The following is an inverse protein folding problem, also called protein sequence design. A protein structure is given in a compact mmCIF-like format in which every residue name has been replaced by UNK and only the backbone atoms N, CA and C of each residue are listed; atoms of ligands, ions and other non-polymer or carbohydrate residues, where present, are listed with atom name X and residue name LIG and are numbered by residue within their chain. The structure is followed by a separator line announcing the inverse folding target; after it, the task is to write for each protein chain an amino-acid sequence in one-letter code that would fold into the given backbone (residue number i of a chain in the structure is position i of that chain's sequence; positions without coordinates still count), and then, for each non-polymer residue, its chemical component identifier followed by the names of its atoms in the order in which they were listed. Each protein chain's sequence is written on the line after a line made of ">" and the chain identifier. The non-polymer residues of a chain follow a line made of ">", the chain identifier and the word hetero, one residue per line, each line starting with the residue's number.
data_IF_059941289830
#
_entry.id   IF_059941289830
#
_cell.length_a   1.000
_cell.length_b   1.000
_cell.length_c   1.000
_cell.angle_alpha   90.00
_cell.angle_beta   90.00
_cell.angle_gamma   90.00
#
_symmetry.space_group_name_H-M   'P 1'
#
loop_
_entity.id
_entity.type
_entity.pdbx_description
1 polymer ?
#
# COMPACT_ATOMS: atom_id res chain seq x y z
N UNK A 1 16.02 -11.05 3.45
CA UNK A 1 15.90 -10.25 2.54
C UNK A 1 14.39 -9.25 2.75
N UNK A 2 15.18 -7.74 2.78
CA UNK A 2 13.53 -7.19 2.29
C UNK A 2 13.19 -7.26 1.01
N UNK A 3 12.10 -7.30 0.65
CA UNK A 3 11.74 -7.54 -0.76
C UNK A 3 11.95 -6.53 -1.76
N UNK A 4 12.74 -6.72 -2.36
CA UNK A 4 13.41 -5.52 -3.52
C UNK A 4 11.91 -4.99 -4.25
N UNK A 5 11.15 -3.37 -4.06
CA UNK A 5 10.48 -3.53 -4.73
C UNK A 5 10.77 -3.28 -5.87
N UNK A 6 9.97 -4.49 -7.06
CA UNK A 6 10.25 -4.61 -8.36
C UNK A 6 9.79 -3.91 -9.27
N UNK A 7 8.45 -3.64 -9.34
CA UNK A 7 7.18 -2.52 -9.53
C UNK A 7 7.06 -1.40 -9.17
N UNK A 8 7.30 -0.17 -9.69
CA UNK A 8 6.84 1.23 -8.78
C UNK A 8 4.95 0.84 -8.49
N UNK A 9 5.11 1.39 -7.26
CA UNK A 9 3.44 1.45 -7.01
C UNK A 9 2.64 2.53 -7.62
N UNK A 10 1.70 2.30 -7.84
CA UNK A 10 0.60 3.37 -8.81
C UNK A 10 0.44 4.56 -7.87
N UNK A 11 1.05 5.33 -7.39
CA UNK A 11 1.29 6.62 -7.12
C UNK A 11 0.13 8.03 -7.37
N UNK A 12 -0.38 8.04 -8.09
CA UNK A 12 -1.71 8.95 -8.82
C UNK A 12 -2.41 8.57 -9.39
N UNK A 13 -3.42 9.78 -9.54
CA UNK A 13 -4.74 9.41 -10.80
C UNK A 13 -3.99 9.14 -11.98
N UNK A 14 -3.10 9.85 -12.75
CA UNK A 14 -2.60 9.24 -13.87
C UNK A 14 -2.01 8.01 -14.47
N UNK A 15 -1.40 7.51 -13.19
CA UNK A 15 -0.86 5.94 -12.88
C UNK A 15 -1.85 4.79 -13.00
N UNK A 16 -2.84 5.34 -12.27
CA UNK A 16 -3.95 4.39 -12.22
C UNK A 16 -5.07 4.00 -13.59
N UNK A 17 -4.87 5.56 -14.21
CA UNK A 17 -5.52 5.70 -15.51
C UNK A 17 -4.45 4.77 -16.32
N UNK A 18 -3.85 5.06 -16.63
CA UNK A 18 -2.66 4.37 -17.64
C UNK A 18 -2.05 3.15 -17.18
N UNK A 19 -2.31 2.73 -16.28
CA UNK A 19 -2.42 1.63 -15.83
C UNK A 19 -3.58 0.36 -15.70
N UNK A 20 -4.63 1.30 -16.62
CA UNK A 20 -6.12 0.66 -16.62
C UNK A 20 -6.45 0.17 -15.26
N UNK A 21 -5.84 0.08 -13.76
CA UNK A 21 -6.22 -0.27 -12.61
C UNK A 21 -7.60 -0.73 -12.30
N UNK A 22 -8.49 -1.84 -12.02
CA UNK A 22 -10.25 -1.79 -11.95
C UNK A 22 -10.32 -1.06 -10.58
N UNK A 23 -11.13 -0.60 -10.45
CA UNK A 23 -11.36 0.68 -8.97
C UNK A 23 -12.68 0.31 -8.82
N UNK A 24 -12.74 0.26 -7.35
CA UNK A 24 -14.37 -0.42 -6.67
C UNK A 24 -14.89 0.70 -5.82
N UNK A 25 -16.22 0.47 -5.55
CA UNK A 25 -16.70 1.33 -4.83
C UNK A 25 -18.65 1.01 -4.38
N UNK A 26 -18.73 0.82 -3.32
CA UNK A 26 -20.04 0.25 -3.05
C UNK A 26 -21.44 0.26 -4.15
N UNK A 27 -21.41 1.45 -5.19
CA UNK A 27 -22.43 2.46 -5.21
C UNK A 27 -21.68 3.22 -6.70
N UNK A 28 -22.64 3.00 -7.81
CA UNK A 28 -22.18 4.15 -9.25
C UNK A 28 -22.45 5.11 -8.61
N UNK A 29 -23.13 5.86 -7.13
CA UNK A 29 -22.87 7.23 -6.78
C UNK A 29 -21.57 7.71 -6.61
N UNK A 30 -20.59 6.75 -6.53
CA UNK A 30 -19.31 7.29 -6.42
C UNK A 30 -18.66 8.30 -7.46
N UNK A 31 -19.47 7.72 -8.61
CA UNK A 31 -18.85 8.49 -10.02
C UNK A 31 -19.29 9.60 -10.37
N UNK A 32 -20.58 9.82 -9.84
CA UNK A 32 -21.55 10.82 -10.09
C UNK A 32 -21.05 12.53 -10.51
N UNK A 33 -20.28 12.55 -9.98
CA UNK A 33 -19.62 13.81 -10.17
C UNK A 33 -18.81 14.47 -11.00
N UNK A 34 -18.09 12.81 -11.48
CA UNK A 34 -17.28 12.87 -12.91
C UNK A 34 -18.25 12.52 -14.20
N UNK A 35 -19.16 11.93 -13.65
CA UNK A 35 -19.55 10.99 -15.15
C UNK A 35 -19.65 12.04 -16.78
N UNK A 36 -19.83 13.26 -16.29
CA UNK A 36 -19.30 13.80 -17.87
C UNK A 36 -18.04 14.39 -17.71
N UNK A 37 -16.91 13.94 -17.65
CA UNK A 37 -15.66 14.63 -17.16
C UNK A 37 -15.46 14.38 -18.79
N UNK A 38 -14.40 15.52 -18.95
CA UNK A 38 -13.97 15.34 -21.08
C UNK A 38 -12.88 14.96 -20.42
N UNK A 39 -11.91 14.56 -19.26
CA UNK A 39 -10.63 14.86 -18.97
C UNK A 39 -9.64 13.46 -19.01
N UNK A 40 -8.92 13.00 -19.95
CA UNK A 40 -8.85 11.66 -20.11
C UNK A 40 -8.67 10.57 -19.44
N UNK A 41 -7.60 10.76 -18.51
CA UNK A 41 -7.57 10.21 -17.19
C UNK A 41 -9.38 9.64 -16.71
N UNK A 42 -9.88 10.77 -16.34
CA UNK A 42 -11.22 10.48 -15.35
C UNK A 42 -11.80 9.54 -16.49
N UNK A 43 -12.38 10.23 -17.90
CA UNK A 43 -12.91 8.91 -19.08
C UNK A 43 -12.40 7.48 -18.89
N UNK A 44 -10.84 7.63 -18.27
CA UNK A 44 -10.57 6.06 -18.47
C UNK A 44 -10.78 5.17 -17.18
N UNK A 45 -10.70 6.12 -16.32
CA UNK A 45 -11.14 5.52 -14.62
C UNK A 45 -12.55 5.45 -14.16
N UNK A 46 -13.22 6.13 -14.94
CA UNK A 46 -14.65 5.65 -15.18
C UNK A 46 -15.16 4.69 -16.15
N UNK A 47 -14.34 4.03 -17.28
CA UNK A 47 -14.53 2.64 -17.73
C UNK A 47 -13.89 1.60 -16.69
N UNK A 48 -12.73 2.10 -15.61
CA UNK A 48 -12.17 1.00 -14.91
C UNK A 48 -13.35 0.46 -13.82
N UNK A 49 -13.76 1.83 -13.40
CA UNK A 49 -14.75 1.39 -12.39
C UNK A 49 -15.80 0.24 -12.16
N UNK A 50 -15.79 -0.02 -11.11
CA UNK A 50 -16.82 -1.49 -10.85
C UNK A 50 -17.35 -1.02 -9.37
N UNK A 51 -19.02 -1.53 -9.41
CA UNK A 51 -19.49 -1.31 -8.32
C UNK A 51 -19.61 -2.87 -7.79
N UNK A 52 -19.17 -3.12 -6.83
CA UNK A 52 -18.98 -4.61 -5.58
C UNK A 52 -19.94 -3.76 -4.31
N UNK A 53 -20.05 -4.83 -3.73
CA UNK A 53 -20.97 -4.78 -2.22
C UNK A 53 -19.73 -5.20 -1.43
N UNK A 54 -20.25 -4.82 -0.22
CA UNK A 54 -18.84 -4.64 0.83
C UNK A 54 -18.61 -5.99 1.08
N UNK A 55 -19.07 -7.14 0.97
CA UNK A 55 -18.57 -8.76 1.42
C UNK A 55 -17.78 -8.88 0.38
N UNK A 56 -17.90 -8.31 -1.68
CA UNK A 56 -16.93 -8.99 -2.59
C UNK A 56 -15.34 -7.97 -2.13
N UNK A 57 -15.89 -6.68 -1.88
CA UNK A 57 -14.41 -5.65 -1.50
C UNK A 57 -13.58 -6.67 -0.41
N UNK A 58 -14.37 -6.87 0.85
CA UNK A 58 -14.14 -7.49 1.60
C UNK A 58 -13.28 -9.03 1.33
N UNK A 59 -13.86 -9.81 0.58
CA UNK A 59 -13.37 -10.98 -0.17
C UNK A 59 -12.23 -10.58 -1.07
N UNK A 60 -11.97 -9.79 -1.76
CA UNK A 60 -10.72 -9.44 -2.65
C UNK A 60 -9.83 -8.08 -1.94
N UNK A 61 -9.96 -7.70 -0.48
CA UNK A 61 -9.31 -6.50 0.00
C UNK A 61 -7.78 -6.96 0.20
N UNK A 62 -7.54 -8.48 0.62
CA UNK A 62 -6.38 -9.23 0.36
C UNK A 62 -5.41 -9.72 -0.78
N UNK A 63 -5.97 -9.67 -2.13
CA UNK A 63 -5.31 -9.79 -2.88
C UNK A 63 -5.03 -8.47 -3.76
N UNK A 64 -5.02 -7.35 -3.48
CA UNK A 64 -4.35 -6.40 -3.52
C UNK A 64 -4.53 -6.11 -5.65
N UNK A 65 -4.79 -6.77 -6.37
CA UNK A 65 -5.48 -6.89 -7.82
C UNK A 65 -6.63 -5.79 -8.17
N UNK A 66 -6.99 -4.69 -7.22
CA UNK A 66 -8.01 -3.45 -7.40
C UNK A 66 -7.70 -2.33 -6.33
N UNK A 67 -7.97 -1.21 -7.10
CA UNK A 67 -7.67 -0.09 -6.00
C UNK A 67 -9.74 -0.35 -5.17
N UNK A 68 -9.35 0.38 -4.05
CA UNK A 68 -10.84 0.98 -3.51
C UNK A 68 -10.88 1.73 -3.04
N UNK A 69 -11.80 2.68 -3.56
CA UNK A 69 -12.67 4.08 -3.41
C UNK A 69 -12.52 4.42 -1.62
N UNK A 70 -12.16 5.47 -1.32
CA UNK A 70 -12.27 6.24 -0.14
C UNK A 70 -12.97 7.36 -0.15
N UNK A 71 -13.42 7.52 0.35
CA UNK A 71 -13.98 9.29 0.63
C UNK A 71 -13.57 10.26 1.35
N UNK A 72 -12.65 11.25 1.18
CA UNK A 72 -11.84 12.19 2.41
C UNK A 72 -12.99 13.31 2.82
N UNK A 73 -13.50 13.35 3.55
CA UNK A 73 -14.86 13.92 4.12
C UNK A 73 -14.25 15.69 3.98
N UNK A 74 -14.81 16.39 4.62
CA UNK A 74 -14.70 17.73 4.87
C UNK A 74 -13.55 18.14 5.88
N UNK A 75 -13.85 17.54 7.41
CA UNK A 75 -12.76 17.97 8.16
C UNK A 75 -11.84 16.46 8.44
N UNK A 76 -11.60 16.17 7.15
CA UNK A 76 -9.76 15.53 7.03
C UNK A 76 -10.05 13.90 7.81
N UNK A 77 -11.14 13.15 7.74
CA UNK A 77 -11.60 11.85 8.48
C UNK A 77 -12.16 11.14 6.57
N UNK A 78 -11.70 9.72 6.71
CA UNK A 78 -12.10 9.07 6.01
C UNK A 78 -13.38 8.20 6.17
N UNK A 79 -14.44 8.21 4.96
CA UNK A 79 -15.78 7.05 4.66
C UNK A 79 -14.55 6.21 3.58
N UNK A 80 -15.00 5.01 4.35
CA UNK A 80 -14.25 3.68 3.46
C UNK A 80 -15.20 2.28 3.88
N UNK A 81 -15.60 1.95 2.36
CA UNK A 81 -16.16 0.16 2.77
C UNK A 81 -15.89 -0.34 4.18
N UNK A 82 -16.33 -1.00 4.73
CA UNK A 82 -16.13 -2.27 5.23
C UNK A 82 -14.76 -3.25 5.17
N UNK A 83 -13.70 -2.83 5.44
CA UNK A 83 -12.34 -3.68 5.19
C UNK A 83 -11.46 -4.56 6.55
N UNK A 84 -10.93 -5.42 6.34
CA UNK A 84 -10.24 -5.39 7.49
C UNK A 84 -8.62 -4.76 7.46
N UNK A 85 -8.67 -4.55 8.82
CA UNK A 85 -7.29 -3.78 9.22
C UNK A 85 -6.26 -4.13 9.02
N UNK A 86 -5.63 -5.48 8.09
CA UNK A 86 -4.48 -6.13 8.03
C UNK A 86 -4.44 -5.72 6.08
N UNK A 87 -5.84 -5.96 5.70
CA UNK A 87 -5.67 -5.65 4.12
C UNK A 87 -5.49 -4.31 3.86
N UNK A 88 -6.12 -3.00 4.91
CA UNK A 88 -5.78 -1.59 4.41
C UNK A 88 -4.31 -1.02 4.92
N UNK A 89 -3.37 -1.75 5.86
CA UNK A 89 -1.93 -1.88 6.02
C UNK A 89 -0.87 -1.92 4.85
N UNK A 90 -1.74 -3.35 3.84
CA UNK A 90 -1.24 -3.45 2.82
C UNK A 90 -1.27 -2.57 1.48
N UNK A 91 -2.07 -1.67 1.76
CA UNK A 91 -2.57 -1.13 0.48
C UNK A 91 -1.77 0.58 1.09
N UNK A 92 -1.92 1.58 -0.08
CA UNK A 92 -1.58 2.63 0.06
C UNK A 92 -2.37 3.60 -0.90
N UNK A 93 -2.61 5.04 0.04
CA UNK A 93 -3.47 5.60 -0.66
C UNK A 93 -2.82 6.83 -2.07
N UNK A 94 -3.88 7.29 -2.80
CA UNK A 94 -3.09 7.90 -4.01
C UNK A 94 -2.43 9.19 -3.40
N UNK A 95 -1.22 9.78 -3.74
CA UNK A 95 -1.40 11.56 -3.33
C UNK A 95 -1.96 12.10 -3.62
N UNK A 96 -3.03 12.38 -5.16
CA UNK A 96 -3.80 13.11 -5.06
C UNK A 96 -5.37 12.83 -5.13
N UNK A 97 -6.40 13.61 -4.82
CA UNK A 97 -7.38 12.89 -5.39
C UNK A 97 -7.84 12.84 -6.35
N UNK A 98 -9.04 11.85 -6.46
CA UNK A 98 -9.79 11.40 -8.44
C UNK A 98 -10.67 12.99 -8.64
N UNK A 99 -11.18 13.33 -7.43
CA UNK A 99 -12.06 14.33 -7.65
C UNK A 99 -12.26 14.97 -6.17
N UNK A 100 -12.86 16.21 -6.21
CA UNK A 100 -12.98 16.82 -4.71
C UNK A 100 -14.36 17.96 -5.06
N UNK A 101 -15.16 17.22 -3.94
CA UNK A 101 -16.49 18.16 -3.77
C UNK A 101 -17.19 17.93 -2.58
N UNK A 102 -17.65 19.21 -1.98
CA UNK A 102 -18.18 19.64 -1.46
C UNK A 102 -20.07 18.55 -0.82
N UNK A 103 -20.38 17.81 0.31
CA UNK A 103 -21.13 17.53 0.45
C UNK A 103 -22.59 18.72 0.39
N UNK A 104 -23.53 18.23 -0.62
CA UNK A 104 -24.39 19.15 -0.49
C UNK A 104 -25.88 18.71 -0.29
N UNK A 105 -26.59 19.54 0.24
CA UNK A 105 -28.20 19.27 0.47
C UNK A 105 -28.95 19.11 -0.87
N UNK A 106 -29.44 18.31 -1.62
CA UNK A 106 -30.58 17.70 -2.45
C UNK A 106 -32.29 19.25 -2.30
N UNK A 107 -32.87 19.79 -2.39
CA UNK A 107 -33.86 19.92 -2.54
C UNK A 107 -34.21 20.20 -3.90
N UNK A 108 -35.93 20.56 -3.85
CA UNK A 108 -37.27 20.76 -5.09
C UNK A 108 -36.25 22.55 -5.42
N UNK A 109 -36.02 21.97 -6.79
CA UNK A 109 -35.83 24.33 -7.34
C UNK A 109 -37.11 24.93 -6.69
N UNK A 110 -38.12 24.68 -6.38
CA UNK A 110 -39.20 25.64 -5.90
C UNK A 110 -39.46 25.58 -4.30
N UNK A 111 -38.26 24.86 -3.07
CA UNK A 111 -38.18 24.60 -2.04
C UNK A 111 -38.53 26.09 -1.57
N UNK A 112 -39.33 26.51 -0.64
CA UNK A 112 -39.35 28.07 0.11
C UNK A 112 -38.42 28.04 0.93
N UNK A 113 -38.05 27.13 1.71
CA UNK A 113 -37.08 26.70 2.84
C UNK A 113 -35.54 26.90 2.31
N UNK A 114 -34.62 27.10 1.14
CA UNK A 114 -33.84 26.81 0.44
C UNK A 114 -32.72 27.65 1.32
N UNK A 115 -33.11 29.24 1.09
CA UNK A 115 -32.36 30.00 1.75
C UNK A 115 -32.13 29.98 3.22
N UNK A 116 -33.21 29.68 3.61
CA UNK A 116 -33.04 29.29 5.35
C UNK A 116 -32.31 28.25 5.69
N UNK A 117 -32.18 27.04 5.05
CA UNK A 117 -31.01 25.87 4.65
C UNK A 117 -29.78 26.20 4.70
N UNK A 118 -29.29 26.86 3.72
CA UNK A 118 -28.24 27.50 3.23
C UNK A 118 -27.28 28.38 4.19
N UNK A 119 -28.30 29.26 4.94
CA UNK A 119 -27.91 30.32 6.17
C UNK A 119 -27.45 29.41 7.51
N UNK A 120 -28.81 28.54 7.43
CA UNK A 120 -28.52 26.82 8.57
C UNK A 120 -26.86 26.52 8.41
N UNK A 121 -26.59 25.84 7.02
CA UNK A 121 -25.90 25.07 7.10
C UNK A 121 -24.35 25.96 7.22
N UNK A 122 -24.65 27.46 6.88
CA UNK A 122 -23.40 27.88 7.01
C UNK A 122 -23.01 28.57 8.53
N UNK A 123 -24.46 28.87 9.07
CA UNK A 123 -24.29 28.68 11.00
C UNK A 123 -23.39 27.45 11.68
N UNK A 124 -23.83 26.35 10.85
CA UNK A 124 -23.32 25.00 11.66
C UNK A 124 -21.95 24.76 11.47
N UNK A 125 -21.35 25.13 9.82
CA UNK A 125 -19.80 24.96 9.76
C UNK A 125 -19.02 26.13 10.30
N UNK A 126 -19.72 27.50 10.48
CA UNK A 126 -19.17 28.58 11.22
C UNK A 126 -19.08 28.09 12.73
N UNK A 127 -19.74 27.60 13.13
CA UNK A 127 -19.74 27.59 14.96
C UNK A 127 -18.55 25.75 14.95
N UNK A 128 -18.48 25.25 14.15
CA UNK A 128 -17.33 24.11 13.84
C UNK A 128 -18.23 22.86 14.58
N UNK A 129 -19.84 23.01 14.47
CA UNK A 129 -20.78 21.81 15.02
C UNK A 129 -20.62 20.31 13.64
N UNK A 130 -20.97 20.72 12.66
CA UNK A 130 -19.91 19.76 11.61
C UNK A 130 -18.97 19.38 11.50
N UNK A 131 -17.93 19.60 12.24
CA UNK A 131 -16.34 19.36 12.56
C UNK A 131 -16.64 18.32 13.93
N UNK A 132 -17.37 18.56 14.29
CA UNK A 132 -17.42 17.90 15.79
C UNK A 132 -18.37 16.16 15.50
N UNK A 133 -19.53 16.47 15.10
CA UNK A 133 -20.31 15.18 14.12
C UNK A 133 -19.37 14.82 13.12
N UNK A 134 -18.50 14.98 12.54
CA UNK A 134 -18.01 14.11 11.39
C UNK A 134 -17.09 12.98 12.44
N UNK A 135 -16.37 13.57 13.71
CA UNK A 135 -15.54 13.23 14.95
C UNK A 135 -15.97 12.44 15.49
N UNK A 136 -17.29 12.32 15.74
CA UNK A 136 -18.18 11.27 16.60
C UNK A 136 -18.31 10.20 15.90
N UNK A 137 -18.99 10.45 14.40
CA UNK A 137 -18.78 9.60 13.27
C UNK A 137 -17.99 8.82 13.01
N UNK A 138 -16.81 9.58 13.04
CA UNK A 138 -15.50 8.53 12.81
C UNK A 138 -15.52 7.63 14.12
N UNK A 139 -15.50 7.79 15.06
CA UNK A 139 -15.26 7.63 16.47
C UNK A 139 -15.84 6.14 15.89
N UNK A 140 -17.74 6.73 15.95
CA UNK A 140 -18.25 5.49 16.62
C UNK A 140 -18.29 4.09 15.19
N UNK A 141 -18.51 4.75 14.22
CA UNK A 141 -18.42 3.87 12.71
C UNK A 141 -17.65 3.43 12.16
N UNK A 142 -16.48 3.77 11.82
CA UNK A 142 -15.20 4.21 10.58
C UNK A 142 -13.74 3.24 11.50
N UNK A 143 -13.82 3.90 13.07
CA UNK A 143 -13.10 3.41 13.93
C UNK A 143 -11.57 3.94 13.67
N UNK A 144 -11.33 4.82 14.83
CA UNK A 144 -9.87 5.37 15.08
C UNK A 144 -8.51 4.83 14.12
N UNK A 145 -8.43 3.37 14.54
CA UNK A 145 -7.00 2.72 14.18
C UNK A 145 -7.54 2.30 12.46
N UNK A 146 -8.46 2.26 11.56
CA UNK A 146 -8.85 1.98 10.52
C UNK A 146 -8.55 3.90 9.46
N UNK A 147 -8.78 4.99 10.26
CA UNK A 147 -8.55 6.30 10.36
C UNK A 147 -6.76 6.47 10.18
N UNK A 148 -6.46 5.93 11.00
CA UNK A 148 -4.68 6.53 11.31
C UNK A 148 -4.04 5.19 10.63
N UNK A 149 -4.74 4.32 9.82
CA UNK A 149 -3.83 3.59 8.95
C UNK A 149 -3.96 3.93 7.66
N UNK A 150 -5.07 4.69 7.37
CA UNK A 150 -5.80 5.02 5.85
C UNK A 150 -4.57 6.49 5.83
N UNK A 151 -4.27 7.34 6.82
CA UNK A 151 -3.78 8.46 6.89
C UNK A 151 -2.13 8.53 7.23
N UNK A 152 -1.96 7.18 7.42
CA UNK A 152 0.01 7.16 7.35
C UNK A 152 0.15 5.76 6.90
N UNK A 153 -0.45 5.34 6.02
CA UNK A 153 -0.23 4.42 4.79
C UNK A 153 0.99 5.17 3.68
N UNK A 154 1.32 5.89 3.50
CA UNK A 154 2.00 6.81 2.46
C UNK A 154 3.07 7.36 3.65
N UNK A 155 3.30 7.07 4.53
CA UNK A 155 4.51 7.91 5.46
C UNK A 155 5.70 6.62 5.98
N UNK A 156 5.69 5.30 5.30
CA UNK A 156 6.23 4.42 5.58
C UNK A 156 6.27 3.75 7.40
N UNK A 157 5.59 4.19 8.15
CA UNK A 157 5.75 4.24 9.36
C UNK A 157 4.87 3.40 9.77
N UNK A 158 3.60 2.89 9.25
CA UNK A 158 2.97 1.80 9.36
C UNK A 158 3.86 0.30 9.23
N UNK A 159 5.21 0.75 8.86
CA UNK A 159 5.90 -0.34 8.75
C UNK A 159 7.71 -0.08 9.69
N UNK A 160 7.25 1.15 10.89
CA UNK A 160 8.21 1.18 11.35
C UNK A 160 8.59 0.14 12.39
N UNK A 161 8.14 -0.60 12.34
CA UNK A 161 8.30 -2.57 12.82
C UNK A 161 9.78 -2.40 12.54
N UNK A 162 10.48 -1.88 13.14
CA UNK A 162 12.10 -1.82 12.85
C UNK A 162 12.25 -3.19 12.93
N UNK A 163 12.52 -4.03 11.95
CA UNK A 163 12.37 -6.07 11.84
C UNK A 163 13.66 -5.89 11.99
N UNK A 164 13.59 -6.73 13.38
CA UNK A 164 15.47 -7.12 13.36
C UNK A 164 15.80 -7.63 12.38
N UNK A 165 16.82 -7.18 12.06
CA UNK A 165 17.85 -8.02 10.71
C UNK A 165 17.56 -9.34 10.79
N UNK A 166 16.84 -10.49 9.98
CA UNK A 166 16.76 -11.13 10.27
C UNK A 166 18.22 -12.64 9.54
N UNK A 167 18.14 -13.38 10.48
CA UNK A 167 19.19 -14.45 9.73
C UNK A 167 19.06 -14.75 8.26
N UNK A 168 18.06 -14.70 7.61
CA UNK A 168 17.80 -14.58 6.15
C UNK A 168 18.26 -13.38 5.77
N UNK A 169 18.18 -12.45 5.95
CA UNK A 169 19.10 -10.90 5.15
C UNK A 169 20.34 -11.23 5.52
N UNK A 170 21.34 -12.20 6.56
CA UNK A 170 22.53 -12.43 6.08
C UNK A 170 23.19 -13.34 5.33
N UNK A 171 22.07 -14.84 5.18
CA UNK A 171 22.44 -15.97 4.68
C UNK A 171 23.02 -16.04 3.34
N UNK A 172 23.35 -15.00 2.54
CA UNK A 172 23.64 -14.57 1.14
C UNK A 172 25.05 -14.56 1.87
N UNK A 173 25.53 -13.30 2.30
CA UNK A 173 26.88 -13.42 2.93
C UNK A 173 27.37 -14.58 3.50
N UNK A 174 26.66 -15.46 4.69
CA UNK A 174 27.29 -16.53 5.27
C UNK A 174 27.85 -18.26 4.34
N UNK A 175 26.39 -17.39 3.16
CA UNK A 175 27.23 -18.58 2.20
C UNK A 175 28.35 -18.72 1.58
N UNK A 176 28.83 -17.98 0.88
CA UNK A 176 29.74 -16.41 -0.02
C UNK A 176 30.83 -17.46 1.59
N UNK A 177 30.72 -16.76 2.33
CA UNK A 177 31.67 -16.92 3.63
C UNK A 177 31.89 -18.67 3.72
N UNK A 178 30.92 -19.24 4.22
CA UNK A 178 31.40 -20.76 3.72
C UNK A 178 31.58 -21.71 3.15
N UNK A 179 31.42 -20.97 1.37
CA UNK A 179 32.01 -21.53 0.34
C UNK A 179 33.39 -20.88 0.14
N UNK A 180 33.56 -19.78 0.65
CA UNK A 180 35.13 -19.52 0.88
C UNK A 180 36.10 -20.27 1.70
N UNK A 181 35.47 -20.87 2.90
CA UNK A 181 36.16 -21.26 3.84
C UNK A 181 36.60 -23.10 3.76
N UNK A 182 35.23 -23.19 2.62
CA UNK A 182 35.42 -24.79 2.22
C UNK A 182 36.41 -24.97 1.20
N UNK A 183 36.60 -24.13 0.14
CA UNK A 183 37.27 -23.97 -0.64
C UNK A 183 38.75 -23.58 -0.26
N UNK A 184 39.40 -22.82 0.35
CA UNK A 184 40.69 -22.83 1.20
C UNK A 184 41.07 -23.89 1.96
N UNK A 185 40.36 -24.70 2.64
CA UNK A 185 39.91 -25.89 3.26
C UNK A 185 40.85 -26.77 2.49
N UNK A 186 39.87 -26.97 1.44
CA UNK A 186 40.40 -28.29 0.29
C UNK A 186 41.41 -27.43 -0.46
N UNK A 187 42.18 -26.72 -0.38
CA UNK A 187 43.11 -26.25 -1.36
C UNK A 187 44.32 -26.91 -0.19
N UNK A 188 44.62 -26.11 1.47
CA UNK A 188 45.59 -26.80 1.71
C UNK A 188 45.83 -27.60 2.39
N UNK A 189 44.74 -29.11 1.88
CA UNK A 189 44.45 -30.67 2.02
C UNK A 189 45.06 -31.38 0.85
N UNK A 190 45.15 -30.44 -0.24
CA UNK A 190 45.69 -30.58 -1.66
C UNK A 190 47.16 -30.65 -1.69
N UNK A 191 47.75 -29.38 -0.51
CA UNK A 191 49.04 -28.83 -0.85
C UNK A 191 49.61 -30.16 0.25
N UNK A 192 48.97 -30.34 1.49
CA UNK A 192 49.90 -31.14 2.24
C UNK A 192 49.71 -32.84 2.16
N UNK A 193 49.20 -32.90 0.87
CA UNK A 193 49.21 -34.13 0.12
C UNK A 193 50.36 -34.49 -0.84
N UNK A 194 49.79 -33.31 -1.20
CA UNK A 194 51.25 -32.99 -2.70
C UNK A 194 52.57 -32.71 -1.83
N UNK A 195 52.57 -32.26 -0.80
CA UNK A 195 54.22 -32.09 0.10
C UNK A 195 54.18 -33.28 0.51
N UNK A 196 53.28 -34.23 0.97
CA UNK A 196 53.68 -35.88 1.41
C UNK A 196 54.19 -36.67 0.36
N UNK A 197 53.81 -36.44 -0.47
CA UNK A 197 53.94 -37.05 -1.76
C UNK A 197 55.26 -36.67 -2.98
N UNK A 198 55.43 -35.51 -2.70
CA UNK A 198 56.89 -34.54 -3.23
C UNK A 198 58.11 -35.56 -2.31
N UNK A 199 58.03 -35.38 -0.89
CA UNK A 199 58.48 -35.78 -0.29
C UNK A 199 58.82 -37.42 0.11
N UNK A 200 58.02 -38.06 0.08
CA UNK A 200 58.31 -40.21 -0.52
C UNK A 200 58.88 -40.18 -1.60
N UNK A 201 58.61 -39.09 -2.60
CA UNK A 201 59.48 -39.35 -3.83
C UNK A 201 60.73 -39.29 -3.75
N UNK A 202 60.75 -37.89 -3.29
CA UNK A 202 62.49 -37.31 -3.33
C UNK A 202 63.12 -38.34 -2.00
N UNK A 203 62.46 -38.97 -1.07
CA UNK A 203 63.17 -40.21 -0.25
C UNK A 203 63.07 -41.47 -0.73
N UNK A 204 62.88 -41.67 -2.17
CA UNK A 204 62.73 -43.12 -2.46
C UNK A 204 64.20 -42.73 -3.76
N UNK A 205 64.07 -41.64 -4.17
CA UNK A 205 65.40 -41.01 -5.27
C UNK A 205 66.39 -41.09 -4.81
N UNK A 206 66.74 -40.96 -3.17
CA UNK A 206 67.45 -41.03 -2.06
C UNK A 206 68.28 -42.32 -1.57
N UNK A 207 67.26 -43.15 -1.81
CA UNK A 207 67.69 -45.00 -1.28
C UNK A 207 67.40 -46.07 -2.72
N UNK A 208 68.17 -45.11 -3.62
CA UNK A 208 67.86 -45.93 -4.94
C UNK A 208 69.08 -45.59 -5.58
N UNK A 209 69.97 -45.22 -5.01
CA UNK A 209 71.78 -44.74 -5.52
C UNK A 209 72.79 -45.51 -4.46
#
# INVERSE_FOLDING_TARGET
>A
MIVPQYEKAIDNVHEMAVTRTTWVGVTVSWVYSIANADQPDLVTLLQTFREWDEEMINRHAFDRDVAIIVERMEYGHFAHPRMDLEAMRGRRMLKDDVYWESVVGMCTKTWPGRERFDRMVLDLKAYGILEYWELIGAIKYLGLTSQQTIRYSRDGSGGDDFMPLGVANITGALLILGAGLSLATAMFFAELLWYKVARLVRRRLMLGG
#
